data_IF_472999888681
#
_entry.id   IF_472999888681
#
_cell.length_a   1.000
_cell.length_b   1.000
_cell.length_c   1.000
_cell.angle_alpha   90.00
_cell.angle_beta   90.00
_cell.angle_gamma   90.00
#
_symmetry.space_group_name_H-M   'P 1'
#
loop_
_entity.id
_entity.type
_entity.pdbx_description
1 polymer ?
#
# COMPACT_ATOMS: atom_id res chain seq x y z
N UNK A 1 38.18 40.32 12.63
CA UNK A 1 37.39 39.31 12.92
C UNK A 1 35.92 39.00 12.34
N UNK A 2 35.74 38.52 11.45
CA UNK A 2 34.34 38.22 11.52
C UNK A 2 34.13 36.71 10.94
N UNK A 3 33.32 36.33 12.27
CA UNK A 3 32.75 34.97 12.26
C UNK A 3 31.42 34.47 11.63
N UNK A 4 31.63 33.51 10.76
CA UNK A 4 30.36 32.76 9.99
C UNK A 4 29.29 32.54 11.23
N UNK A 5 28.20 32.01 10.98
CA UNK A 5 27.43 31.54 10.10
C UNK A 5 26.31 30.96 10.16
N UNK A 6 25.16 30.62 9.05
CA UNK A 6 23.33 30.57 8.99
C UNK A 6 23.41 29.33 9.87
N UNK A 7 22.34 29.60 11.22
CA UNK A 7 21.72 28.71 11.73
C UNK A 7 20.32 28.30 10.34
N UNK A 8 20.77 27.57 9.30
CA UNK A 8 19.57 26.92 8.81
C UNK A 8 18.60 26.13 9.43
N UNK A 9 17.83 26.08 9.95
CA UNK A 9 17.07 25.25 10.65
C UNK A 9 16.61 24.04 9.59
N UNK A 10 16.96 22.49 10.36
CA UNK A 10 16.90 21.56 9.91
C UNK A 10 15.87 21.06 9.85
N UNK A 11 15.61 21.50 8.46
CA UNK A 11 14.60 21.08 7.25
C UNK A 11 13.71 19.42 7.56
N UNK A 12 12.88 19.20 8.47
CA UNK A 12 12.01 18.04 8.00
C UNK A 12 12.44 16.87 7.01
N UNK A 13 13.17 16.34 7.52
CA UNK A 13 13.81 14.76 6.32
C UNK A 13 11.74 13.91 6.57
N UNK A 14 11.25 14.70 5.62
CA UNK A 14 10.20 13.72 5.17
C UNK A 14 10.81 12.56 4.69
N UNK A 15 10.52 11.63 5.43
CA UNK A 15 10.73 10.12 4.75
C UNK A 15 10.80 10.08 2.96
N UNK A 16 11.36 9.46 2.22
CA UNK A 16 11.34 9.22 0.96
C UNK A 16 9.93 8.88 0.72
N UNK A 17 9.00 9.50 -0.46
CA UNK A 17 7.79 8.40 -0.05
C UNK A 17 7.95 6.86 -0.69
N UNK A 18 7.64 6.49 0.64
CA UNK A 18 7.67 4.57 0.88
C UNK A 18 7.49 4.14 -1.31
N UNK A 19 8.38 3.59 -1.90
CA UNK A 19 7.95 2.72 -3.25
C UNK A 19 6.53 2.23 -3.16
N UNK A 20 5.96 2.32 -4.14
CA UNK A 20 4.81 2.21 -4.47
C UNK A 20 5.03 0.14 -4.69
N UNK A 21 3.91 -0.24 -4.33
CA UNK A 21 3.54 -1.60 -4.42
C UNK A 21 3.68 -2.18 -5.83
N UNK A 22 2.39 -1.40 -5.76
CA UNK A 22 1.66 -1.98 -7.43
C UNK A 22 1.12 -1.10 -7.74
N UNK A 23 0.17 -1.14 -8.97
CA UNK A 23 -1.36 -0.23 -9.47
C UNK A 23 -2.52 -0.73 -8.99
N UNK A 24 -2.72 -0.13 -8.96
CA UNK A 24 -4.70 -0.38 -8.30
C UNK A 24 -5.18 -0.82 -9.26
N UNK A 25 -6.11 -1.88 -9.27
CA UNK A 25 -6.94 -2.77 -10.46
C UNK A 25 -7.97 -2.02 -10.28
N UNK A 26 -8.99 -2.35 -11.13
CA UNK A 26 -10.42 -1.66 -11.47
C UNK A 26 -11.37 -2.84 -12.49
N UNK A 27 -12.27 -2.89 -12.16
CA UNK A 27 -13.09 -3.45 -12.97
C UNK A 27 -14.51 -2.91 -13.44
N UNK A 28 -15.40 -3.14 -13.93
CA UNK A 28 -16.48 -2.35 -14.68
C UNK A 28 -17.42 -3.53 -14.47
N UNK A 29 -18.48 -3.69 -13.69
CA UNK A 29 -19.77 -4.31 -13.58
C UNK A 29 -20.63 -4.11 -14.45
N UNK A 30 -22.23 -5.20 -14.92
CA UNK A 30 -22.78 -4.88 -15.90
C UNK A 30 -23.38 -3.69 -15.99
N UNK A 31 -23.35 -3.27 -14.50
CA UNK A 31 -24.08 -1.82 -14.53
C UNK A 31 -23.90 -0.41 -15.19
N UNK A 32 -22.12 -0.77 -15.36
CA UNK A 32 -21.28 0.00 -15.48
C UNK A 32 -20.75 1.21 -14.72
N UNK A 33 -21.06 0.31 -12.86
CA UNK A 33 -19.92 0.52 -12.17
C UNK A 33 -18.88 0.44 -12.00
N UNK A 34 -17.74 1.64 -11.50
CA UNK A 34 -16.43 1.03 -11.18
C UNK A 34 -16.06 0.73 -10.08
N UNK A 35 -15.88 -0.25 -9.93
CA UNK A 35 -15.31 -1.27 -9.11
C UNK A 35 -13.72 -1.33 -8.86
N UNK A 36 -13.00 -0.79 -7.10
CA UNK A 36 -11.89 -1.20 -7.11
C UNK A 36 -11.53 -2.55 -7.00
N UNK A 37 -10.37 -2.98 -7.13
CA UNK A 37 -10.33 -4.66 -6.70
C UNK A 37 -9.23 -4.42 -6.08
N UNK A 38 -9.14 -4.36 -4.54
CA UNK A 38 -7.94 -4.82 -3.58
C UNK A 38 -7.36 -5.76 -3.61
N UNK A 39 -6.13 -6.46 -3.18
CA UNK A 39 -5.56 -7.45 -2.26
C UNK A 39 -6.70 -8.49 -1.33
N UNK A 40 -7.03 -9.05 -1.37
CA UNK A 40 -7.46 -10.00 -0.10
C UNK A 40 -6.85 -10.55 0.49
N UNK A 41 -5.03 -10.62 0.60
CA UNK A 41 -4.33 -10.58 1.67
C UNK A 41 -3.37 -9.36 1.81
N UNK A 42 -2.68 -9.60 2.91
CA UNK A 42 -1.52 -8.75 3.16
C UNK A 42 -0.32 -8.87 2.25
N UNK A 43 0.90 -8.04 2.24
CA UNK A 43 1.71 -8.02 1.11
C UNK A 43 2.27 -9.13 1.05
N UNK A 44 2.55 -10.24 2.56
CA UNK A 44 3.30 -11.33 1.93
C UNK A 44 2.14 -12.44 1.83
N UNK A 45 1.27 -12.67 1.28
CA UNK A 45 0.43 -13.09 1.06
C UNK A 45 -0.35 -14.04 2.32
N UNK A 46 0.06 -13.85 3.62
CA UNK A 46 0.00 -14.65 4.74
C UNK A 46 -1.45 -13.71 5.66
N UNK A 47 -2.01 -13.28 5.84
CA UNK A 47 -3.37 -12.64 6.08
C UNK A 47 -3.95 -11.88 5.88
N UNK A 48 -5.48 -12.20 5.84
CA UNK A 48 -6.87 -12.18 5.04
C UNK A 48 -7.03 -10.70 5.37
N UNK A 49 -7.10 -9.63 4.23
CA UNK A 49 -7.76 -8.38 4.55
C UNK A 49 -9.24 -8.74 4.70
N UNK A 50 -9.67 -7.82 5.99
CA UNK A 50 -11.00 -8.32 6.07
C UNK A 50 -11.66 -6.96 6.08
N UNK A 51 -13.23 -7.20 5.76
CA UNK A 51 -13.64 -6.12 5.77
C UNK A 51 -14.33 -5.51 6.85
N UNK A 52 -13.97 -3.91 7.45
CA UNK A 52 -14.79 -3.83 8.89
C UNK A 52 -13.15 -3.87 9.66
N UNK A 53 -12.53 -5.06 9.77
CA UNK A 53 -11.20 -5.17 10.44
C UNK A 53 -10.14 -4.46 9.91
N UNK A 54 -9.28 -4.79 8.86
CA UNK A 54 -8.79 -4.05 7.97
C UNK A 54 -8.94 -2.43 7.52
N UNK A 55 -7.92 -1.53 7.40
CA UNK A 55 -8.48 -0.18 7.05
C UNK A 55 -7.75 0.09 5.66
N UNK A 56 -8.53 0.27 5.19
CA UNK A 56 -8.42 0.95 4.06
C UNK A 56 -8.46 2.62 3.56
N UNK A 57 -7.53 3.20 3.26
CA UNK A 57 -7.66 4.55 2.87
C UNK A 57 -7.37 5.18 1.42
N UNK A 58 -7.95 5.53 0.42
CA UNK A 58 -7.98 6.26 -0.60
C UNK A 58 -7.14 7.48 -0.28
N UNK A 59 -6.05 8.09 -0.38
CA UNK A 59 -5.30 9.36 -0.45
C UNK A 59 -4.66 9.78 -1.86
N UNK A 60 -5.35 10.90 -2.23
CA UNK A 60 -4.71 11.75 -3.89
C UNK A 60 -5.01 10.39 -4.59
N UNK A 61 -3.72 9.44 -5.38
CA UNK A 61 -3.45 8.71 -6.08
C UNK A 61 -2.93 7.46 -6.04
N UNK A 62 -3.07 7.19 -4.99
CA UNK A 62 -3.16 6.05 -4.00
C UNK A 62 -3.52 5.40 -2.88
N UNK A 63 -3.94 4.14 -2.70
CA UNK A 63 -4.60 3.28 -1.78
C UNK A 63 -4.07 2.56 -0.97
N UNK A 64 -4.06 3.18 0.42
CA UNK A 64 -3.06 2.59 1.23
C UNK A 64 -4.38 1.32 1.97
N UNK A 65 -3.32 0.05 2.06
CA UNK A 65 -4.73 -1.10 3.01
C UNK A 65 -3.53 -1.53 4.17
N UNK A 66 -3.86 -1.38 5.40
CA UNK A 66 -3.63 -1.87 6.29
C UNK A 66 -3.62 -3.10 6.84
N UNK A 67 -2.97 -4.27 6.89
CA UNK A 67 -2.70 -5.22 7.79
C UNK A 67 -2.75 -5.35 9.18
N UNK A 68 -3.79 -5.45 10.38
CA UNK A 68 -3.26 -5.70 11.32
C UNK A 68 -1.94 -6.29 12.21
N UNK A 69 -2.46 -7.76 11.73
CA UNK A 69 -1.56 -8.28 12.22
C UNK A 69 -0.11 -7.72 11.82
N UNK A 70 0.13 -8.50 10.79
CA UNK A 70 1.37 -7.42 10.60
C UNK A 70 2.26 -6.06 11.28
N UNK A 71 0.85 -5.43 11.40
CA UNK A 71 1.45 -4.12 11.90
C UNK A 71 1.59 -4.11 13.46
N UNK A 72 1.16 -5.51 14.08
CA UNK A 72 1.66 -5.65 15.35
C UNK A 72 3.05 -6.27 15.26
N UNK A 73 3.48 -6.57 14.43
CA UNK A 73 5.20 -6.40 14.34
C UNK A 73 6.16 -5.22 13.79
N UNK A 74 7.18 -4.62 14.90
CA UNK A 74 7.98 -3.83 14.60
C UNK A 74 8.81 -4.03 13.57
N UNK A 75 8.90 -3.22 12.62
CA UNK A 75 9.51 -2.92 11.13
C UNK A 75 9.03 -4.31 10.06
N UNK A 76 8.04 -4.95 10.57
CA UNK A 76 7.00 -5.63 9.14
C UNK A 76 6.75 -5.10 8.25
N UNK A 77 6.53 -4.80 7.12
CA UNK A 77 6.05 -4.35 5.17
C UNK A 77 4.20 -4.73 6.38
N UNK A 78 3.62 -3.94 6.36
CA UNK A 78 2.31 -4.31 7.03
C UNK A 78 1.24 -3.45 6.04
N UNK A 79 1.89 -2.47 5.25
CA UNK A 79 0.48 -1.38 4.43
C UNK A 79 1.42 -2.05 2.78
N UNK A 80 -0.18 -2.59 2.37
CA UNK A 80 -0.08 -1.93 0.80
C UNK A 80 -0.51 -0.51 0.43
N UNK A 81 0.82 -0.22 -0.61
CA UNK A 81 0.75 1.25 -1.52
C UNK A 81 0.40 1.33 -2.84
N UNK A 82 -1.02 1.44 -3.31
CA UNK A 82 -1.93 0.62 -4.63
C UNK A 82 -1.46 2.17 -5.71
N UNK A 83 -0.75 2.65 -6.48
CA UNK A 83 -1.06 3.59 -7.46
C UNK A 83 -2.80 3.72 -8.14
N UNK A 84 -3.82 4.50 -7.52
CA UNK A 84 -4.92 5.20 -7.98
C UNK A 84 -4.66 5.92 -9.27
N UNK A 85 -5.02 5.52 -10.54
CA UNK A 85 -5.43 6.54 -11.72
C UNK A 85 -6.40 6.67 -12.13
N UNK A 86 -7.39 6.66 -11.52
CA UNK A 86 -9.29 6.56 -11.85
C UNK A 86 -9.72 7.43 -10.74
N UNK A 87 -10.77 7.96 -10.84
CA UNK A 87 -11.35 8.70 -9.61
C UNK A 87 -11.54 7.77 -8.60
N UNK A 88 -12.74 8.12 -7.27
CA UNK A 88 -12.59 7.07 -6.62
C UNK A 88 -13.40 6.11 -6.49
N UNK A 89 -13.62 5.08 -6.64
CA UNK A 89 -14.90 4.28 -6.95
C UNK A 89 -15.58 4.02 -5.44
N UNK A 90 -17.24 3.83 -6.30
CA UNK A 90 -18.25 4.08 -5.34
C UNK A 90 -17.89 2.44 -4.46
N UNK A 91 -17.38 1.80 -5.11
CA UNK A 91 -17.19 0.06 -3.99
C UNK A 91 -16.07 -0.37 -4.41
N UNK A 92 -15.92 -1.56 -3.61
CA UNK A 92 -14.47 -2.52 -3.49
C UNK A 92 -14.68 -3.38 -3.52
N UNK A 93 -13.54 -4.20 -3.58
CA UNK A 93 -13.90 -5.93 -3.49
C UNK A 93 -12.27 -6.17 -2.95
N UNK A 94 -12.14 -7.57 -2.92
CA UNK A 94 -11.53 -7.97 -2.54
C UNK A 94 -11.15 -9.57 -3.74
N UNK A 95 -10.00 -9.37 -3.48
CA UNK A 95 -9.04 -10.25 -4.98
C UNK A 95 -7.48 -10.19 -5.21
N UNK A 96 -7.17 -11.63 -4.99
CA UNK A 96 -5.70 -11.75 -4.74
C UNK A 96 -5.45 -12.39 -6.32
N UNK A 97 -6.34 -12.31 -6.99
CA UNK A 97 -5.48 -12.80 -8.26
C UNK A 97 -4.87 -11.98 -9.34
N UNK A 98 -4.99 -10.85 -9.14
CA UNK A 98 -4.48 -9.52 -10.08
C UNK A 98 -3.47 -9.00 -9.46
N UNK A 99 -3.22 -9.38 -8.03
CA UNK A 99 -1.92 -9.02 -7.40
C UNK A 99 -0.75 -10.75 -7.11
N UNK A 100 -1.22 -11.81 -7.55
CA UNK A 100 0.05 -12.70 -7.20
C UNK A 100 1.36 -12.45 -7.42
N UNK A 101 1.55 -11.98 -8.79
CA UNK A 101 2.89 -11.64 -8.93
C UNK A 101 3.17 -10.48 -7.87
N UNK A 102 3.20 -9.73 -7.47
CA UNK A 102 3.53 -8.84 -6.38
C UNK A 102 3.87 -9.70 -5.08
N UNK A 103 2.61 -10.44 -4.97
CA UNK A 103 2.70 -11.46 -3.84
C UNK A 103 3.80 -11.94 -3.38
N UNK A 104 3.66 -13.12 -4.75
CA UNK A 104 4.71 -14.18 -4.97
C UNK A 104 6.20 -13.25 -4.82
N UNK A 105 6.76 -12.26 -5.66
CA UNK A 105 7.64 -11.63 -5.71
C UNK A 105 8.27 -11.50 -4.33
N UNK A 106 7.44 -10.76 -3.58
CA UNK A 106 7.76 -10.58 -2.14
C UNK A 106 8.44 -12.10 -0.73
N UNK A 107 6.93 -12.62 -1.34
CA UNK A 107 7.28 -14.23 -0.24
C UNK A 107 8.59 -14.92 -0.71
N UNK A 108 9.21 -14.69 -1.96
CA UNK A 108 10.61 -14.57 -2.38
C UNK A 108 11.87 -14.05 -1.94
N UNK A 109 11.21 -12.56 -2.03
CA UNK A 109 12.49 -11.61 -1.41
C UNK A 109 12.96 -11.71 0.17
N UNK A 110 11.36 -12.65 0.74
CA UNK A 110 11.31 -12.68 2.47
C UNK A 110 12.15 -14.31 2.23
N UNK A 111 12.34 -14.73 1.61
CA UNK A 111 12.70 -16.52 1.60
C UNK A 111 14.15 -16.99 1.51
N UNK A 112 14.87 -15.54 0.41
CA UNK A 112 16.55 -15.55 0.01
C UNK A 112 16.98 -14.53 1.12
N UNK A 113 17.04 -14.49 1.78
CA UNK A 113 18.01 -13.29 2.78
C UNK A 113 18.73 -14.27 3.66
N UNK A 114 18.60 -15.58 3.40
CA UNK A 114 19.26 -17.01 4.40
C UNK A 114 20.44 -16.86 4.46
#
# INVERSE_FOLDING_TARGET
>A
MCERGGSLLDMSSSPPPASLDGALRYRVDYTGTTIAVLPATCKGGRHLVIPGVSRAIAVEDEVRIDCPVCAATPGADATWRLSSSGPSPDRAELDDEPYGDLILRRVRTVAGTR
#
